data_IF_333296623302
#
_entry.id   IF_333296623302
#
_cell.length_a   1.000
_cell.length_b   1.000
_cell.length_c   1.000
_cell.angle_alpha   90.00
_cell.angle_beta   90.00
_cell.angle_gamma   90.00
#
_symmetry.space_group_name_H-M   'P 1'
#
loop_
_entity.id
_entity.type
_entity.pdbx_description
1 polymer ?
#
# COMPACT_ATOMS: atom_id res chain seq x y z
N UNK A 1 26.79 7.78 -11.52
CA UNK A 1 26.63 6.26 -12.19
C UNK A 1 26.96 5.37 -11.62
N UNK A 2 28.17 5.25 -10.87
CA UNK A 2 28.69 4.07 -10.00
C UNK A 2 27.69 3.84 -8.67
N UNK A 3 27.45 5.21 -8.27
CA UNK A 3 26.58 4.43 -6.81
C UNK A 3 25.42 3.89 -7.49
N UNK A 4 24.72 4.13 -8.31
CA UNK A 4 23.79 3.58 -8.66
C UNK A 4 23.77 1.67 -9.04
N UNK A 5 24.74 1.48 -9.52
CA UNK A 5 25.59 0.12 -9.78
C UNK A 5 25.98 -0.45 -8.71
N UNK A 6 26.15 0.62 -7.94
CA UNK A 6 27.18 -0.65 -6.32
C UNK A 6 26.11 -0.58 -5.47
N UNK A 7 24.70 0.15 -5.52
CA UNK A 7 23.82 -0.13 -4.90
C UNK A 7 23.08 -1.03 -5.58
N UNK A 8 22.97 -1.27 -6.49
CA UNK A 8 22.36 -2.92 -7.10
C UNK A 8 23.17 -4.28 -6.43
N UNK A 9 24.55 -3.79 -6.45
CA UNK A 9 25.67 -5.38 -6.73
C UNK A 9 25.75 -5.24 -5.48
N UNK A 10 25.43 -3.74 -4.24
CA UNK A 10 25.63 -4.67 -2.99
C UNK A 10 23.99 -4.99 -2.39
N UNK A 11 22.81 -4.91 -2.82
CA UNK A 11 21.59 -5.55 -2.76
C UNK A 11 21.50 -7.20 -3.09
N UNK A 12 22.35 -7.05 -4.30
CA UNK A 12 22.02 -8.59 -4.61
C UNK A 12 23.36 -9.09 -4.22
N UNK A 13 24.29 -8.62 -3.67
CA UNK A 13 25.33 -9.26 -2.73
C UNK A 13 24.81 -9.82 -1.22
N UNK A 14 23.55 -8.90 -0.74
CA UNK A 14 23.31 -8.99 0.58
C UNK A 14 22.25 -10.76 0.32
N UNK A 15 21.38 -10.36 -0.33
CA UNK A 15 20.20 -11.68 -0.96
C UNK A 15 21.31 -12.51 -0.87
N UNK A 16 21.91 -12.43 -1.66
CA UNK A 16 23.01 -13.77 -1.90
C UNK A 16 23.66 -14.33 -1.00
N UNK A 17 23.91 -13.73 0.12
CA UNK A 17 24.84 -13.77 1.18
C UNK A 17 23.68 -14.15 2.59
N UNK A 18 22.88 -13.62 2.55
CA UNK A 18 22.10 -13.82 3.97
C UNK A 18 21.06 -14.33 3.86
N UNK A 19 20.17 -13.93 3.09
CA UNK A 19 18.56 -13.96 2.54
C UNK A 19 18.07 -15.50 1.24
N UNK A 20 19.06 -15.78 0.65
CA UNK A 20 19.22 -16.60 -0.40
C UNK A 20 18.75 -18.03 0.05
N UNK A 21 19.84 -18.46 1.08
CA UNK A 21 19.12 -19.84 1.60
C UNK A 21 18.45 -19.61 3.03
N UNK A 22 17.81 -18.53 3.29
CA UNK A 22 17.09 -18.69 4.33
C UNK A 22 15.42 -18.70 4.01
N UNK A 23 14.89 -19.49 4.55
CA UNK A 23 13.33 -19.41 4.44
C UNK A 23 12.38 -18.17 5.36
N UNK A 24 13.14 -17.87 6.55
CA UNK A 24 12.65 -17.04 7.43
C UNK A 24 12.77 -15.72 6.85
N UNK A 25 14.15 -15.84 6.23
CA UNK A 25 14.62 -14.15 5.63
C UNK A 25 13.78 -13.65 4.77
N UNK A 26 13.75 -14.78 3.61
CA UNK A 26 12.94 -14.53 2.67
C UNK A 26 11.56 -14.31 2.45
N UNK A 27 10.87 -15.02 3.30
CA UNK A 27 9.35 -14.99 3.89
C UNK A 27 9.41 -13.25 4.45
N UNK A 28 10.39 -12.68 5.27
CA UNK A 28 10.00 -11.49 5.76
C UNK A 28 9.89 -10.49 4.50
N UNK A 29 11.47 -10.83 3.86
CA UNK A 29 11.43 -9.74 2.51
C UNK A 29 10.50 -9.65 2.14
N UNK A 30 9.96 -10.51 1.52
CA UNK A 30 8.65 -10.87 0.51
C UNK A 30 7.16 -10.10 1.49
N UNK A 31 7.30 -10.24 2.61
CA UNK A 31 6.37 -9.76 3.41
C UNK A 31 6.48 -7.98 3.39
N UNK A 32 7.65 -7.42 3.09
CA UNK A 32 7.52 -5.88 3.42
C UNK A 32 7.77 -5.60 1.92
N UNK A 33 8.17 -5.96 0.78
CA UNK A 33 7.55 -5.67 -0.45
C UNK A 33 6.50 -5.62 -0.58
N UNK A 34 5.23 -6.33 0.28
CA UNK A 34 3.83 -6.77 -0.47
C UNK A 34 3.57 -5.20 0.08
N UNK A 35 3.91 -5.05 2.02
CA UNK A 35 3.45 -3.71 2.74
C UNK A 35 3.64 -2.72 2.03
N UNK A 36 4.91 -2.51 1.25
CA UNK A 36 5.53 -0.97 0.43
C UNK A 36 4.42 -1.10 -0.35
N UNK A 37 4.13 -1.90 -1.34
CA UNK A 37 3.25 -2.25 -2.48
C UNK A 37 2.09 -1.31 -2.36
N UNK A 38 1.57 -1.84 -0.76
CA UNK A 38 -0.10 -1.72 -0.65
C UNK A 38 0.05 -0.57 -0.14
N UNK A 39 1.20 0.22 0.82
CA UNK A 39 1.20 1.46 1.19
C UNK A 39 1.35 2.35 -0.10
N UNK A 40 2.05 2.23 -1.25
CA UNK A 40 1.92 3.09 -2.08
C UNK A 40 0.62 2.94 -2.99
N UNK A 41 -0.24 1.78 -3.49
CA UNK A 41 -1.07 1.57 -3.76
C UNK A 41 -2.65 2.63 -2.81
N UNK A 42 -2.56 2.66 -1.53
CA UNK A 42 -3.08 3.76 -1.10
C UNK A 42 -2.96 4.83 -1.24
N UNK A 43 -1.78 5.29 -0.74
CA UNK A 43 -0.92 6.56 -0.93
C UNK A 43 -1.96 7.74 -2.95
N UNK A 44 -1.23 6.45 -3.72
CA UNK A 44 -1.71 7.15 -4.87
C UNK A 44 -3.26 6.62 -5.46
N UNK A 45 -3.85 6.06 -4.89
CA UNK A 45 -5.28 5.94 -4.65
C UNK A 45 -6.29 7.17 -4.48
N UNK A 46 -5.60 7.87 -2.74
CA UNK A 46 -5.84 8.14 -2.27
C UNK A 46 -5.95 9.75 -2.82
N UNK A 47 -4.78 9.84 -3.96
CA UNK A 47 -4.33 11.13 -4.21
C UNK A 47 -5.47 11.22 -6.03
N UNK A 48 -5.34 10.54 -6.31
CA UNK A 48 -6.13 10.43 -7.42
C UNK A 48 -7.66 10.58 -7.41
N UNK A 49 -8.42 10.17 -6.02
CA UNK A 49 -9.46 10.54 -5.70
C UNK A 49 -9.67 11.77 -5.13
N UNK A 50 -8.75 12.23 -4.95
CA UNK A 50 -8.82 13.89 -4.15
C UNK A 50 -8.48 13.63 -3.15
N UNK A 51 -8.55 12.95 -1.84
CA UNK A 51 -8.71 12.36 -0.37
C UNK A 51 -7.51 12.68 0.51
N UNK A 52 -8.07 13.42 1.59
CA UNK A 52 -7.45 13.44 2.49
C UNK A 52 -7.29 12.47 3.63
N UNK A 53 -6.20 12.42 4.69
CA UNK A 53 -6.19 11.56 5.49
C UNK A 53 -7.46 10.80 6.28
N UNK A 54 -7.94 12.50 6.65
CA UNK A 54 -8.61 12.63 6.99
C UNK A 54 -10.01 12.22 6.70
N UNK A 55 -10.19 12.76 4.90
CA UNK A 55 -11.22 11.96 4.45
C UNK A 55 -11.51 10.76 4.23
N UNK A 56 -10.76 9.80 4.37
CA UNK A 56 -10.46 8.57 3.92
C UNK A 56 -10.13 8.41 5.36
N UNK A 57 -10.42 8.51 6.43
CA UNK A 57 -10.57 8.12 7.89
C UNK A 57 -12.07 8.06 8.59
N UNK A 58 -12.92 8.98 8.21
CA UNK A 58 -13.70 9.18 8.11
C UNK A 58 -14.66 8.44 7.39
N UNK A 59 -14.66 7.92 6.13
CA UNK A 59 -15.17 7.05 5.34
C UNK A 59 -14.47 5.35 5.18
N UNK A 60 -13.20 5.06 5.75
CA UNK A 60 -13.08 3.94 5.78
C UNK A 60 -13.51 3.29 7.52
N UNK A 61 -13.55 4.29 8.13
CA UNK A 61 -13.42 3.49 9.46
C UNK A 61 -12.75 3.79 10.68
N UNK A 62 -11.29 3.96 9.98
CA UNK A 62 -9.94 4.28 10.69
C UNK A 62 -9.89 5.67 10.93
N UNK A 63 -8.66 5.83 11.77
CA UNK A 63 -8.23 6.80 12.12
C UNK A 63 -6.92 7.30 11.16
N UNK A 64 -6.70 8.81 11.25
CA UNK A 64 -5.98 9.43 10.12
C UNK A 64 -4.80 8.78 10.52
N UNK A 65 -4.49 8.65 11.64
CA UNK A 65 -2.88 8.40 12.41
C UNK A 65 -2.62 6.70 11.88
N UNK A 66 -3.72 5.92 11.56
CA UNK A 66 -3.07 4.22 11.04
C UNK A 66 -3.25 4.80 9.52
N UNK A 67 -4.16 5.68 9.14
CA UNK A 67 -3.64 5.75 7.42
C UNK A 67 -2.52 6.34 7.26
N UNK A 68 -1.85 7.09 8.17
CA UNK A 68 -0.30 7.13 7.80
C UNK A 68 0.32 6.27 7.86
N UNK A 69 0.55 5.41 9.22
CA UNK A 69 1.17 4.36 9.48
C UNK A 69 1.05 3.37 8.40
N UNK A 70 -0.16 2.70 7.71
CA UNK A 70 0.04 2.30 6.37
C UNK A 70 0.36 2.42 5.05
N UNK A 71 0.59 4.28 5.27
CA UNK A 71 1.34 4.76 3.84
C UNK A 71 2.62 4.70 4.14
N UNK A 72 3.28 4.82 5.01
CA UNK A 72 4.54 4.69 5.73
C UNK A 72 4.91 3.41 5.61
N UNK A 73 4.28 2.11 5.34
CA UNK A 73 4.33 0.89 5.48
C UNK A 73 5.05 0.78 6.91
N UNK A 74 4.26 1.31 8.44
CA UNK A 74 4.25 1.51 9.52
C UNK A 74 3.77 0.83 10.42
N UNK A 75 2.29 0.21 10.27
CA UNK A 75 1.60 -0.24 10.01
C UNK A 75 1.95 -1.94 10.92
N UNK A 76 1.74 -1.87 11.80
CA UNK A 76 1.97 -3.44 13.30
C UNK A 76 1.18 -4.48 12.98
N UNK A 77 -0.57 -3.76 12.73
CA UNK A 77 -1.61 -4.26 13.02
C UNK A 77 -1.76 -5.00 11.87
N UNK A 78 -3.61 -5.51 11.50
CA UNK A 78 -4.31 -6.77 10.34
C UNK A 78 -3.79 -6.47 9.46
N UNK A 79 -3.11 -6.15 8.17
CA UNK A 79 -2.96 -5.32 6.47
C UNK A 79 -4.05 -5.82 6.57
N UNK A 80 -4.77 -7.28 5.95
CA UNK A 80 -6.29 -7.42 5.17
C UNK A 80 -7.11 -7.12 6.20
N UNK A 81 -7.52 -6.86 6.81
CA UNK A 81 -8.08 -5.98 8.00
C UNK A 81 -8.30 -4.43 7.40
N UNK A 82 -7.65 -4.02 7.35
CA UNK A 82 -6.90 -2.60 7.07
C UNK A 82 -7.55 -2.04 5.39
N UNK A 83 -6.69 -3.18 4.81
CA UNK A 83 -7.62 -2.67 3.12
C UNK A 83 -8.67 -2.73 3.26
N UNK A 84 -8.89 -4.16 3.43
CA UNK A 84 -10.48 -4.03 3.24
C UNK A 84 -11.11 -2.68 3.70
N UNK A 85 -10.59 -2.24 4.99
CA UNK A 85 -11.76 -0.77 5.66
C UNK A 85 -11.12 0.48 4.57
N UNK A 86 -10.17 0.40 3.82
CA UNK A 86 -9.48 1.18 2.71
C UNK A 86 -10.16 1.19 1.84
N UNK A 87 -10.30 0.19 1.26
CA UNK A 87 -11.34 0.12 0.27
C UNK A 87 -12.48 0.15 0.28
N UNK A 88 -13.45 -0.14 1.32
CA UNK A 88 -14.91 0.28 1.65
C UNK A 88 -14.83 1.74 1.59
N UNK A 89 -13.74 2.39 2.30
CA UNK A 89 -13.74 3.99 2.09
C UNK A 89 -13.73 5.19 0.81
N UNK A 90 -12.65 4.06 -0.14
CA UNK A 90 -12.82 4.27 -1.44
C UNK A 90 -13.86 4.34 -1.99
N UNK A 91 -14.59 3.18 -2.15
CA UNK A 91 -15.77 2.97 -2.79
C UNK A 91 -16.94 3.58 -2.38
N UNK A 92 -16.90 4.12 -1.06
CA UNK A 92 -17.92 5.27 -0.62
C UNK A 92 -17.71 6.58 -1.27
N UNK A 93 -16.56 7.00 -1.03
CA UNK A 93 -15.85 8.37 -1.51
C UNK A 93 -16.33 8.33 -3.16
N UNK A 94 -16.58 7.02 -3.97
CA UNK A 94 -16.44 7.46 -5.14
C UNK A 94 -17.96 7.54 -5.23
N UNK A 95 -18.93 6.56 -4.99
CA UNK A 95 -19.99 6.55 -5.13
C UNK A 95 -20.36 7.54 -4.83
N UNK A 96 -20.41 8.76 -3.79
CA UNK A 96 -20.91 9.73 -3.10
C UNK A 96 -20.44 10.99 -3.48
N UNK A 97 -18.98 10.95 -4.30
CA UNK A 97 -18.34 12.23 -4.79
C UNK A 97 -18.19 12.03 -5.96
N UNK A 98 -17.49 10.96 -6.51
CA UNK A 98 -16.60 10.67 -7.73
C UNK A 98 -17.79 10.68 -9.05
N UNK A 99 -19.19 9.31 -8.71
CA UNK A 99 -19.47 8.68 -9.65
C UNK A 99 -20.66 9.67 -10.22
N UNK A 100 -21.33 10.32 -9.26
CA UNK A 100 -22.18 11.40 -10.04
C UNK A 100 -21.59 12.34 -11.20
N UNK A 101 -20.28 12.43 -10.97
CA UNK A 101 -19.43 13.61 -12.03
C UNK A 101 -18.94 12.76 -13.39
N UNK A 102 -18.95 11.12 -13.27
CA UNK A 102 -17.91 10.45 -13.59
C UNK A 102 -18.70 9.00 -14.26
N UNK A 103 -17.91 8.85 -15.34
CA UNK A 103 -18.36 7.06 -16.04
C UNK A 103 -17.29 6.25 -15.42
N UNK A 104 -16.48 6.73 -14.64
CA UNK A 104 -15.03 5.77 -13.87
C UNK A 104 -15.72 4.41 -13.10
N UNK A 105 -15.39 3.48 -12.94
CA UNK A 105 -15.84 2.09 -12.62
C UNK A 105 -14.99 2.43 -11.08
N UNK A 106 -15.39 1.78 -10.08
CA UNK A 106 -15.07 1.31 -8.35
C UNK A 106 -13.45 0.66 -8.44
N UNK A 107 -13.99 -0.20 -9.37
CA UNK A 107 -12.21 -1.41 -9.79
C UNK A 107 -11.31 -0.34 -10.26
N UNK A 108 -11.44 1.24 -10.64
CA UNK A 108 -10.27 2.12 -10.90
C UNK A 108 -9.78 2.83 -10.02
N UNK A 109 -10.21 2.42 -8.77
CA UNK A 109 -10.05 3.29 -7.54
C UNK A 109 -10.12 2.07 -6.54
N UNK A 110 -9.32 1.66 -6.87
CA UNK A 110 -9.11 -0.04 -5.50
C UNK A 110 -7.72 -0.81 -5.10
N UNK A 111 -7.34 -0.35 -3.97
CA UNK A 111 -5.82 -1.54 -3.43
C UNK A 111 -6.09 -2.67 -3.79
N UNK A 112 -5.55 -3.06 -5.16
CA UNK A 112 -5.10 -4.73 -4.93
C UNK A 112 -4.27 -5.38 -4.65
N UNK A 113 -4.34 -6.24 -4.05
CA UNK A 113 -3.39 -7.00 -2.65
C UNK A 113 -3.00 -8.17 -4.40
N UNK A 114 -1.45 -8.07 -4.80
CA UNK A 114 -0.90 -8.91 -5.57
C UNK A 114 -0.31 -10.14 -5.13
N UNK A 115 -1.27 -11.42 -5.51
CA UNK A 115 -0.39 -12.62 -4.50
C UNK A 115 0.69 -12.76 -5.17
N UNK A 116 1.85 -12.90 -4.70
CA UNK A 116 3.28 -13.29 -5.24
C UNK A 116 3.40 -14.77 -5.36
#
# INVERSE_FOLDING_TARGET
MEEKKFSEDAHQWMYDRYIKDDPEAKEFLQEVKIQADLAGQIYAVRHKLGMTREQLAEFSGLTAEVIEDLEESDYDGDWNEAIEAINRGFQSWFKSVILPASKMTPDDYSVKVVNA
#
